data_IF_276836299469
#
_entry.id   IF_276836299469
#
_cell.length_a   1.000
_cell.length_b   1.000
_cell.length_c   1.000
_cell.angle_alpha   90.00
_cell.angle_beta   90.00
_cell.angle_gamma   90.00
#
_symmetry.space_group_name_H-M   'P 1'
#
loop_
_entity.id
_entity.type
_entity.pdbx_description
1 polymer ?
#
# COMPACT_ATOMS: atom_id res chain seq x y z
N UNK A 1 15.01 44.62 10.70
CA UNK A 1 13.86 44.67 9.26
C UNK A 1 13.69 43.03 9.65
N UNK A 2 14.36 42.16 9.33
CA UNK A 2 13.72 40.81 8.63
C UNK A 2 12.99 40.02 10.06
N UNK A 3 14.14 40.21 11.20
CA UNK A 3 13.05 40.02 12.92
C UNK A 3 12.24 40.51 12.81
N UNK A 4 11.94 41.84 13.07
CA UNK A 4 10.60 42.06 13.13
C UNK A 4 9.62 41.63 11.76
N UNK A 5 9.81 41.24 10.92
CA UNK A 5 9.05 40.34 9.49
C UNK A 5 8.64 38.56 10.15
N UNK A 6 9.92 38.29 10.59
CA UNK A 6 9.65 36.64 11.18
C UNK A 6 8.85 36.74 12.79
N UNK A 7 8.63 37.75 13.15
CA UNK A 7 7.93 38.29 14.62
C UNK A 7 6.48 37.97 13.65
N UNK A 8 6.17 39.09 13.05
CA UNK A 8 4.89 39.09 12.39
C UNK A 8 4.72 38.00 11.85
N UNK A 9 5.13 37.24 11.09
CA UNK A 9 4.47 35.96 10.98
C UNK A 9 4.52 34.43 11.46
N UNK A 10 4.97 34.46 13.10
CA UNK A 10 4.64 33.85 13.51
C UNK A 10 3.34 34.55 14.33
N UNK A 11 3.25 35.48 14.67
CA UNK A 11 1.92 36.22 15.24
C UNK A 11 1.03 36.17 14.28
N UNK A 12 1.02 35.40 12.97
CA UNK A 12 0.10 36.15 12.39
C UNK A 12 -0.47 36.98 11.80
N UNK A 13 0.24 37.92 11.57
CA UNK A 13 -0.12 39.86 11.70
C UNK A 13 -0.06 39.53 9.44
N UNK A 14 0.53 38.17 9.04
CA UNK A 14 0.70 38.58 7.64
C UNK A 14 -0.48 37.48 6.64
N UNK A 15 -0.39 37.16 7.34
CA UNK A 15 -2.04 36.15 7.09
C UNK A 15 -2.39 36.76 5.92
N UNK A 16 -3.19 38.17 5.92
CA UNK A 16 -4.12 38.22 4.47
C UNK A 16 -3.01 38.82 3.80
N UNK A 17 -2.08 39.05 3.33
CA UNK A 17 -1.12 39.31 2.77
C UNK A 17 -0.72 38.56 1.47
N UNK A 18 -0.78 39.29 0.52
CA UNK A 18 -0.41 37.97 -0.96
C UNK A 18 1.09 38.20 -1.21
N UNK A 19 1.89 37.56 -1.57
CA UNK A 19 3.16 37.35 -1.88
C UNK A 19 3.17 36.58 -3.43
N UNK A 20 4.61 37.37 -4.20
CA UNK A 20 4.81 36.55 -5.22
C UNK A 20 5.65 35.12 -4.63
N UNK A 21 4.77 34.17 -5.46
CA UNK A 21 5.50 32.91 -5.40
C UNK A 21 6.24 31.97 -6.81
N UNK A 22 7.31 31.76 -6.58
CA UNK A 22 7.77 30.98 -7.64
C UNK A 22 7.69 29.40 -7.89
N UNK A 23 6.48 29.24 -8.49
CA UNK A 23 6.10 27.77 -7.98
C UNK A 23 7.02 27.06 -9.52
N UNK A 24 7.82 26.47 -9.45
CA UNK A 24 8.43 25.18 -10.11
C UNK A 24 7.17 24.17 -10.54
N UNK A 25 6.23 24.60 -11.62
CA UNK A 25 5.29 23.74 -12.28
C UNK A 25 5.91 22.17 -12.30
N UNK A 26 6.06 21.52 -11.61
CA UNK A 26 5.82 19.99 -12.63
C UNK A 26 4.83 20.03 -13.22
N UNK A 27 5.28 20.11 -14.29
CA UNK A 27 4.43 20.33 -15.26
C UNK A 27 3.33 18.87 -15.68
N UNK A 28 2.28 19.35 -16.25
CA UNK A 28 1.07 18.19 -15.87
C UNK A 28 1.51 17.17 -16.89
N UNK A 29 1.39 15.74 -15.62
CA UNK A 29 1.20 14.70 -15.90
C UNK A 29 0.33 14.15 -17.02
N UNK A 30 1.78 14.44 -17.98
CA UNK A 30 1.16 14.02 -19.52
C UNK A 30 0.71 12.56 -19.15
N UNK A 31 -0.69 11.98 -19.11
CA UNK A 31 -1.23 10.83 -19.59
C UNK A 31 -1.25 10.39 -21.00
N UNK A 32 -0.33 10.20 -21.68
CA UNK A 32 -0.01 10.23 -23.01
C UNK A 32 -1.14 8.33 -23.07
N UNK A 33 -2.82 8.81 -23.59
CA UNK A 33 -3.77 8.12 -23.66
C UNK A 33 -3.03 7.28 -24.83
N UNK A 34 -2.37 5.97 -24.93
CA UNK A 34 -1.65 4.87 -25.56
C UNK A 34 -1.18 3.91 -24.84
N UNK A 35 -2.17 3.31 -24.27
CA UNK A 35 -1.89 1.55 -23.48
C UNK A 35 -0.38 1.39 -24.02
N UNK A 36 0.67 2.10 -23.66
CA UNK A 36 2.28 0.98 -23.61
C UNK A 36 2.73 1.50 -22.63
N UNK A 37 2.84 1.13 -21.49
CA UNK A 37 3.50 0.83 -20.24
C UNK A 37 5.11 0.83 -20.78
N UNK A 38 5.29 2.44 -20.73
CA UNK A 38 7.17 2.39 -21.14
C UNK A 38 7.53 2.95 -20.04
N UNK A 39 7.42 2.58 -18.73
CA UNK A 39 7.75 2.64 -17.45
C UNK A 39 8.87 1.68 -17.20
N UNK A 40 8.14 0.31 -18.14
CA UNK A 40 8.81 -1.27 -17.81
C UNK A 40 10.08 -0.82 -18.56
N UNK A 41 10.60 0.11 -19.92
CA UNK A 41 11.71 0.36 -20.52
C UNK A 41 12.87 0.82 -19.83
N UNK A 42 12.95 0.84 -17.79
CA UNK A 42 13.75 1.71 -17.24
C UNK A 42 14.35 3.08 -17.84
N UNK A 43 14.11 3.53 -19.41
CA UNK A 43 13.96 4.96 -19.33
C UNK A 43 13.28 6.31 -19.05
N UNK A 44 14.12 7.11 -18.26
CA UNK A 44 13.34 7.67 -17.86
C UNK A 44 13.41 9.40 -18.61
N UNK A 45 11.88 9.45 -19.46
CA UNK A 45 12.21 10.07 -20.36
C UNK A 45 11.76 11.33 -19.93
N UNK A 46 11.72 11.44 -18.40
CA UNK A 46 11.64 12.79 -17.93
C UNK A 46 12.97 13.12 -17.92
N UNK A 47 14.29 12.36 -17.41
CA UNK A 47 15.93 12.81 -17.89
C UNK A 47 16.36 13.09 -19.16
N UNK A 48 15.38 12.60 -20.36
CA UNK A 48 15.79 12.80 -21.28
C UNK A 48 15.15 14.32 -22.07
N UNK A 49 14.16 14.36 -21.55
CA UNK A 49 13.21 15.92 -22.39
C UNK A 49 13.89 16.56 -21.38
N UNK A 50 14.14 16.38 -19.72
CA UNK A 50 14.23 17.58 -18.53
C UNK A 50 15.53 18.24 -19.43
N UNK A 51 16.14 18.36 -20.43
CA UNK A 51 17.29 19.48 -21.20
C UNK A 51 16.65 20.11 -22.53
N UNK A 52 15.50 19.71 -22.39
CA UNK A 52 15.31 20.14 -23.70
C UNK A 52 13.88 21.49 -23.32
N UNK A 53 13.42 21.15 -22.24
CA UNK A 53 12.04 21.69 -21.93
C UNK A 53 12.31 22.60 -20.59
N UNK A 54 13.07 24.18 -20.18
CA UNK A 54 13.11 25.08 -19.44
C UNK A 54 11.88 24.63 -17.88
N UNK A 55 12.05 24.38 -17.07
CA UNK A 55 10.83 24.26 -16.02
C UNK A 55 10.31 25.38 -16.06
N UNK A 56 9.35 25.92 -17.05
CA UNK A 56 8.64 27.31 -16.90
C UNK A 56 8.13 27.37 -15.22
N UNK A 57 9.07 28.40 -14.28
CA UNK A 57 8.77 29.40 -13.49
C UNK A 57 7.11 30.04 -13.52
N UNK A 58 6.18 29.21 -13.06
CA UNK A 58 5.31 30.78 -13.34
C UNK A 58 4.87 31.20 -11.55
N UNK A 59 4.85 32.85 -11.85
CA UNK A 59 4.56 33.16 -10.40
C UNK A 59 3.63 33.30 -10.41
N UNK A 60 3.39 32.99 -9.32
CA UNK A 60 1.81 32.86 -8.69
C UNK A 60 2.03 34.01 -7.63
N UNK A 61 0.59 34.83 -7.00
CA UNK A 61 0.23 35.43 -6.32
C UNK A 61 -0.45 34.47 -5.26
N UNK A 62 -0.03 34.01 -4.34
CA UNK A 62 -0.76 33.61 -3.10
C UNK A 62 -0.83 34.21 -2.14
N UNK A 63 -1.25 33.65 -0.83
CA UNK A 63 -1.39 34.50 0.82
C UNK A 63 -0.43 33.96 1.71
N UNK A 64 0.52 33.99 2.34
CA UNK A 64 1.08 33.72 3.52
C UNK A 64 1.46 32.54 3.59
N UNK A 65 -0.06 32.03 4.75
CA UNK A 65 0.10 30.78 5.18
C UNK A 65 -0.12 29.73 3.94
N UNK A 66 -0.34 30.13 2.70
CA UNK A 66 -0.29 28.67 1.65
C UNK A 66 0.88 28.94 0.77
N UNK A 67 1.92 30.05 0.95
CA UNK A 67 3.38 30.07 0.64
C UNK A 67 4.25 29.85 1.42
N UNK A 68 4.13 29.89 2.86
CA UNK A 68 4.11 28.90 4.29
C UNK A 68 4.51 27.54 4.00
N UNK A 69 3.17 27.07 3.72
CA UNK A 69 2.60 25.55 3.71
C UNK A 69 3.97 25.17 2.51
N UNK A 70 3.83 25.55 1.06
CA UNK A 70 4.48 25.13 -0.11
C UNK A 70 6.09 25.34 0.26
N UNK A 71 6.30 26.35 0.63
CA UNK A 71 7.77 26.49 0.87
C UNK A 71 8.23 25.64 1.64
N UNK A 72 7.50 24.89 3.10
CA UNK A 72 8.01 24.17 4.08
C UNK A 72 7.51 22.87 3.03
N UNK A 73 7.41 22.50 2.82
CA UNK A 73 7.06 21.33 1.63
C UNK A 73 8.18 21.41 1.00
N UNK A 74 8.92 22.49 0.13
CA UNK A 74 9.87 21.82 -0.67
C UNK A 74 11.04 22.13 -0.22
N UNK A 75 11.39 22.54 1.35
CA UNK A 75 12.54 22.26 1.93
C UNK A 75 12.73 21.26 2.75
N UNK A 76 11.25 20.62 3.08
CA UNK A 76 11.45 19.17 3.40
C UNK A 76 11.83 18.34 2.66
N UNK A 77 11.71 18.45 0.99
CA UNK A 77 11.91 17.92 -0.10
C UNK A 77 13.27 17.80 -0.03
N UNK A 78 14.06 19.12 0.04
CA UNK A 78 15.08 19.39 -0.14
C UNK A 78 16.46 18.39 0.57
N UNK A 79 15.88 18.34 2.02
CA UNK A 79 16.44 17.66 3.21
C UNK A 79 16.95 16.33 3.25
N UNK A 80 15.62 15.74 2.29
CA UNK A 80 15.28 14.37 2.39
C UNK A 80 16.12 13.71 0.78
N UNK A 81 17.24 12.84 1.11
CA UNK A 81 17.73 12.47 -0.10
C UNK A 81 17.16 10.70 -0.42
N UNK A 82 16.47 11.04 -1.58
CA UNK A 82 16.10 10.31 -2.09
C UNK A 82 17.03 8.34 -2.24
N UNK A 83 18.10 8.76 -2.89
CA UNK A 83 18.97 7.87 -2.69
C UNK A 83 19.16 6.98 -1.40
N UNK A 84 19.86 7.82 -0.14
CA UNK A 84 19.12 7.05 1.22
C UNK A 84 18.08 6.56 1.18
N UNK A 85 17.13 7.15 0.99
CA UNK A 85 16.00 6.60 1.51
C UNK A 85 15.40 5.16 0.88
N UNK A 86 16.20 5.26 -0.59
CA UNK A 86 15.68 3.89 -1.14
C UNK A 86 16.69 3.09 -0.74
N UNK A 87 18.17 2.82 -0.53
CA UNK A 87 19.23 2.18 -0.30
C UNK A 87 18.92 1.51 1.44
N UNK A 88 17.93 2.43 2.07
CA UNK A 88 17.77 1.95 3.98
C UNK A 88 16.55 1.08 3.65
N UNK A 89 15.47 1.35 2.41
CA UNK A 89 13.87 0.44 2.56
C UNK A 89 14.77 -0.65 1.63
N UNK A 90 15.53 -0.57 0.91
CA UNK A 90 15.93 -2.08 0.21
C UNK A 90 16.66 -3.31 1.67
N UNK A 91 17.61 -2.69 1.88
CA UNK A 91 18.20 -3.03 3.44
C UNK A 91 17.42 -3.61 4.37
N UNK A 92 16.15 -2.61 4.75
CA UNK A 92 15.19 -2.98 5.61
C UNK A 92 14.15 -4.22 5.33
N UNK A 93 13.94 -4.04 3.71
CA UNK A 93 13.34 -5.15 3.28
C UNK A 93 13.88 -6.34 2.91
N UNK A 94 15.32 -6.39 2.85
CA UNK A 94 16.41 -7.65 2.71
C UNK A 94 16.30 -8.29 4.15
N UNK A 95 16.22 -7.71 5.15
CA UNK A 95 17.02 -8.04 6.18
C UNK A 95 15.59 -8.05 7.57
N UNK A 96 14.75 -7.34 7.42
CA UNK A 96 13.48 -7.98 8.31
C UNK A 96 12.02 -7.50 7.38
N UNK A 97 11.84 -7.61 6.26
CA UNK A 97 11.07 -7.92 5.24
C UNK A 97 10.11 -9.28 5.49
N UNK A 98 8.63 -8.61 5.60
CA UNK A 98 7.71 -9.73 5.84
C UNK A 98 6.48 -9.71 4.57
N UNK A 99 6.73 -11.15 3.67
CA UNK A 99 5.74 -11.00 2.55
C UNK A 99 4.94 -12.04 2.97
N UNK A 100 3.25 -11.59 3.02
CA UNK A 100 2.12 -12.32 2.91
C UNK A 100 1.42 -12.87 2.33
N UNK A 101 1.33 -14.07 2.08
CA UNK A 101 0.64 -14.75 0.13
C UNK A 101 -0.56 -15.20 1.28
N UNK A 102 -1.83 -14.65 0.29
CA UNK A 102 -2.82 -15.41 1.04
C UNK A 102 -3.76 -16.00 -0.14
N UNK A 103 -4.58 -16.96 0.13
CA UNK A 103 -5.41 -18.12 -0.44
C UNK A 103 -4.12 -18.72 -1.18
N UNK A 104 -3.44 -18.78 -0.27
CA UNK A 104 -2.61 -20.75 -0.91
C UNK A 104 -3.36 -21.61 -1.58
N UNK A 105 -4.00 -22.06 -0.61
CA UNK A 105 -5.25 -23.00 -1.21
C UNK A 105 -5.49 -22.88 -2.41
N UNK A 106 -5.75 -21.90 -3.25
CA UNK A 106 -6.15 -21.39 -4.47
C UNK A 106 -5.06 -22.18 -5.27
N UNK A 107 -3.79 -22.49 -5.09
CA UNK A 107 -2.94 -23.06 -6.18
C UNK A 107 -2.32 -24.26 -5.21
N UNK A 108 -3.47 -25.13 -4.42
CA UNK A 108 -2.89 -26.38 -3.88
C UNK A 108 -4.30 -27.00 -4.37
N UNK A 109 -3.37 -28.62 -5.31
CA UNK A 109 -4.21 -29.51 -5.92
C UNK A 109 -3.55 -29.76 -7.14
N UNK A 110 -3.76 -31.21 -7.23
CA UNK A 110 -3.28 -31.63 -8.67
C UNK A 110 -4.20 -31.49 -9.37
N UNK A 111 -3.84 -31.35 -10.83
CA UNK A 111 -4.52 -31.71 -12.43
C UNK A 111 -5.93 -32.29 -12.19
N UNK A 112 -6.40 -33.10 -11.75
CA UNK A 112 -7.63 -34.08 -11.69
C UNK A 112 -8.77 -33.00 -11.70
N UNK A 113 -9.30 -31.80 -11.88
CA UNK A 113 -10.52 -31.03 -12.53
C UNK A 113 -10.05 -30.36 -13.79
N UNK A 114 -10.40 -31.23 -14.84
CA UNK A 114 -10.64 -31.18 -16.44
C UNK A 114 -11.96 -29.80 -16.55
N UNK A 115 -11.02 -28.60 -17.08
CA UNK A 115 -11.87 -28.28 -17.68
C UNK A 115 -11.35 -26.37 -18.41
N UNK A 116 -10.22 -26.19 -17.79
CA UNK A 116 -9.64 -24.79 -18.17
C UNK A 116 -8.58 -24.78 -18.45
N UNK A 117 -7.71 -25.00 -19.18
CA UNK A 117 -6.33 -25.28 -19.94
C UNK A 117 -5.57 -24.13 -19.22
N UNK A 118 -5.68 -23.20 -19.12
CA UNK A 118 -4.69 -22.09 -19.44
C UNK A 118 -3.84 -21.74 -18.02
N UNK A 119 -4.13 -22.18 -16.87
CA UNK A 119 -3.13 -21.96 -15.47
C UNK A 119 -2.87 -23.61 -15.06
N UNK A 120 -1.47 -24.01 -15.29
CA UNK A 120 -1.20 -25.32 -14.04
C UNK A 120 -1.36 -24.46 -12.96
N UNK A 121 -1.87 -25.04 -11.81
CA UNK A 121 -1.85 -24.58 -10.62
C UNK A 121 -0.19 -24.47 -10.00
N UNK A 122 0.15 -25.94 -10.49
CA UNK A 122 1.39 -26.44 -10.22
C UNK A 122 2.93 -25.30 -10.97
N UNK A 123 2.61 -25.15 -11.73
CA UNK A 123 3.06 -24.14 -12.21
C UNK A 123 3.24 -22.33 -11.92
N UNK A 124 1.72 -22.11 -11.08
CA UNK A 124 2.12 -20.99 -10.54
C UNK A 124 3.49 -21.29 -8.97
N UNK A 125 2.95 -22.54 -8.57
CA UNK A 125 3.58 -22.93 -7.19
C UNK A 125 5.22 -22.67 -7.51
N UNK A 126 5.40 -23.22 -8.64
CA UNK A 126 6.84 -23.41 -9.70
C UNK A 126 7.55 -22.15 -9.64
N UNK A 127 6.77 -20.76 -9.54
CA UNK A 127 7.00 -19.63 -10.22
C UNK A 127 7.25 -18.77 -8.66
N UNK A 128 6.26 -19.28 -7.93
CA UNK A 128 6.66 -18.64 -6.19
C UNK A 128 8.30 -19.21 -5.60
N UNK A 129 8.18 -20.61 -5.95
CA UNK A 129 9.57 -21.21 -5.31
C UNK A 129 10.89 -20.57 -5.44
N UNK A 130 11.46 -19.86 -6.64
CA UNK A 130 12.59 -19.19 -6.43
C UNK A 130 12.52 -18.27 -5.59
N UNK A 131 11.29 -17.59 -5.24
CA UNK A 131 11.11 -16.26 -4.55
C UNK A 131 11.04 -16.98 -2.68
N UNK A 132 10.41 -17.75 -2.72
CA UNK A 132 11.12 -18.15 -1.52
C UNK A 132 11.86 -18.84 -0.67
N UNK A 133 12.85 -19.69 -1.82
CA UNK A 133 13.87 -20.07 -1.72
C UNK A 133 15.12 -19.02 -1.23
N UNK A 134 14.89 -17.83 -2.33
CA UNK A 134 16.40 -16.73 -2.04
C UNK A 134 16.04 -16.09 -3.88
N UNK A 135 15.84 -15.02 -3.90
CA UNK A 135 16.44 -14.96 -4.89
C UNK A 135 16.56 -13.24 -5.20
N UNK A 136 17.09 -13.01 -6.20
CA UNK A 136 17.32 -11.40 -6.72
C UNK A 136 15.75 -10.69 -7.85
N UNK A 137 15.24 -10.11 -6.65
CA UNK A 137 14.51 -9.49 -7.50
C UNK A 137 14.32 -8.19 -7.53
N UNK A 138 13.76 -7.88 -9.42
CA UNK A 138 14.43 -6.25 -9.86
C UNK A 138 13.59 -5.63 -9.25
N UNK A 139 13.28 -4.60 -8.57
CA UNK A 139 12.18 -3.39 -7.83
C UNK A 139 12.50 -1.89 -8.71
N UNK A 140 11.46 -0.82 -8.70
CA UNK A 140 11.38 0.24 -9.14
C UNK A 140 12.71 1.16 -8.44
N UNK A 141 12.94 0.23 -7.30
CA UNK A 141 14.08 0.86 -6.63
C UNK A 141 15.11 0.28 -6.64
N UNK A 142 15.06 -0.82 -6.89
CA UNK A 142 16.58 -1.54 -6.87
C UNK A 142 16.57 -3.10 -6.95
N UNK A 143 17.36 -3.52 -6.70
CA UNK A 143 17.42 -5.28 -6.93
C UNK A 143 17.39 -5.48 -5.30
N UNK A 144 16.54 -6.52 -5.05
CA UNK A 144 15.99 -6.60 -3.71
C UNK A 144 16.22 -8.18 -3.65
N UNK A 145 16.88 -8.54 -2.46
CA UNK A 145 17.20 -10.13 -2.25
C UNK A 145 16.67 -10.75 -1.48
N UNK A 146 15.68 -11.45 -1.73
CA UNK A 146 14.62 -12.64 -1.14
C UNK A 146 15.27 -13.86 0.15
N UNK A 147 16.62 -13.42 0.26
CA UNK A 147 17.25 -14.69 1.49
C UNK A 147 16.51 -14.66 2.61
N UNK A 148 16.44 -13.75 3.33
CA UNK A 148 16.24 -13.25 4.93
C UNK A 148 14.53 -12.95 4.63
N UNK A 149 13.71 -12.49 3.92
CA UNK A 149 12.29 -12.01 3.86
C UNK A 149 11.96 -13.16 4.50
N UNK A 150 11.17 -13.15 5.66
CA UNK A 150 9.85 -13.71 5.93
C UNK A 150 8.65 -13.75 5.19
N UNK A 151 8.33 -15.24 4.92
CA UNK A 151 7.10 -15.59 4.08
C UNK A 151 6.22 -16.16 5.07
N UNK A 152 4.55 -15.70 4.82
CA UNK A 152 3.79 -15.90 5.90
C UNK A 152 2.67 -16.55 4.53
N UNK A 153 2.82 -17.58 4.66
CA UNK A 153 0.88 -18.12 3.61
C UNK A 153 -0.10 -18.73 4.37
N UNK A 154 -1.45 -18.02 4.02
CA UNK A 154 -2.26 -18.21 4.62
C UNK A 154 -3.53 -19.09 3.55
N UNK A 155 -4.40 -19.75 4.27
CA UNK A 155 -5.31 -20.28 3.02
C UNK A 155 -6.41 -21.24 3.67
N UNK A 156 -7.65 -20.88 3.19
CA UNK A 156 -8.34 -21.59 4.53
C UNK A 156 -8.78 -23.01 4.32
N UNK A 157 -8.25 -23.68 3.15
CA UNK A 157 -7.89 -25.00 2.75
C UNK A 157 -9.25 -26.10 3.27
N UNK A 158 -10.07 -25.64 2.61
CA UNK A 158 -11.59 -26.00 2.62
C UNK A 158 -12.00 -27.75 1.90
N UNK A 159 -11.20 -27.07 0.63
CA UNK A 159 -10.93 -28.37 -0.30
C UNK A 159 -9.82 -28.94 -0.61
N UNK A 160 -8.92 -28.31 -0.94
CA UNK A 160 -7.40 -28.59 -0.42
C UNK A 160 -6.82 -28.75 0.54
N UNK A 161 -5.66 -29.29 0.86
CA UNK A 161 -4.78 -30.03 1.74
C UNK A 161 -3.31 -28.81 1.96
N UNK A 162 -2.57 -28.98 2.43
CA UNK A 162 -1.64 -28.48 3.05
C UNK A 162 -0.61 -29.15 2.28
N UNK A 163 -0.85 -30.56 2.04
CA UNK A 163 -0.13 -31.80 1.72
C UNK A 163 -0.35 -31.58 0.40
N UNK A 164 -0.93 -30.90 -0.47
CA UNK A 164 -1.51 -30.85 -2.26
C UNK A 164 -0.50 -29.49 -2.53
N UNK A 165 0.19 -28.96 -1.78
CA UNK A 165 1.23 -28.22 -2.90
C UNK A 165 2.12 -28.97 -2.92
N UNK A 166 3.22 -28.70 -4.11
CA UNK A 166 3.89 -29.68 -4.18
C UNK A 166 5.30 -29.50 -3.22
N UNK A 167 5.85 -30.83 -3.41
CA UNK A 167 6.99 -31.00 -2.17
C UNK A 167 7.75 -30.03 -1.39
N UNK A 168 8.52 -29.14 -2.44
CA UNK A 168 9.35 -28.33 -2.77
C UNK A 168 8.66 -27.19 -1.88
N UNK A 169 7.81 -27.06 -2.13
CA UNK A 169 7.14 -25.67 -1.43
C UNK A 169 6.22 -25.58 0.02
N UNK A 170 5.88 -27.18 0.26
CA UNK A 170 6.02 -27.09 1.56
C UNK A 170 7.02 -27.68 2.31
N UNK A 171 8.33 -27.75 1.77
CA UNK A 171 9.37 -27.69 2.74
C UNK A 171 9.84 -26.45 3.06
N UNK A 172 9.84 -25.35 2.27
CA UNK A 172 9.79 -23.80 2.61
C UNK A 172 9.01 -23.28 4.25
N UNK A 173 7.93 -23.92 4.12
CA UNK A 173 6.64 -23.80 4.62
C UNK A 173 6.50 -24.80 6.02
N UNK A 174 7.67 -25.17 6.52
CA UNK A 174 7.53 -26.57 7.53
C UNK A 174 6.95 -25.63 9.06
N UNK A 175 6.32 -24.66 8.94
CA UNK A 175 5.57 -24.09 10.39
C UNK A 175 4.16 -23.78 9.61
N UNK A 176 3.57 -24.99 10.30
CA UNK A 176 2.13 -25.07 10.16
C UNK A 176 1.21 -24.97 11.72
N UNK A 177 0.09 -23.97 11.43
CA UNK A 177 -0.39 -23.58 11.99
C UNK A 177 -1.90 -23.38 12.08
N UNK A 178 -2.71 -24.25 12.60
CA UNK A 178 -4.02 -23.86 13.05
C UNK A 178 -4.85 -22.80 13.86
N UNK A 179 -5.64 -21.82 12.71
CA UNK A 179 -6.40 -21.26 13.26
C UNK A 179 -7.51 -21.63 14.02
N UNK A 180 -8.19 -21.30 15.26
CA UNK A 180 -9.51 -21.65 16.03
C UNK A 180 -10.37 -20.65 15.28
N UNK A 181 -11.73 -21.58 15.13
CA UNK A 181 -12.69 -20.57 14.77
C UNK A 181 -13.25 -19.44 15.57
N UNK A 182 -13.83 -18.69 15.17
CA UNK A 182 -14.30 -16.84 15.66
C UNK A 182 -15.47 -17.55 16.18
N UNK A 183 -15.30 -17.23 18.07
CA UNK A 183 -16.40 -17.08 18.56
C UNK A 183 -17.29 -16.28 18.52
N UNK A 184 -18.44 -16.33 19.11
CA UNK A 184 -19.63 -15.10 18.94
C UNK A 184 -19.29 -13.87 19.69
N UNK A 185 -18.18 -14.09 20.79
CA UNK A 185 -17.70 -12.82 21.28
C UNK A 185 -16.71 -12.13 20.89
N UNK A 186 -15.97 -13.69 19.90
CA UNK A 186 -14.71 -12.50 19.09
C UNK A 186 -16.04 -11.43 17.61
N UNK A 187 -17.06 -12.30 17.47
CA UNK A 187 -17.20 -11.44 16.21
C UNK A 187 -17.63 -10.12 16.82
N UNK A 188 -18.34 -10.08 17.94
CA UNK A 188 -18.67 -8.91 18.72
C UNK A 188 -17.46 -7.51 19.12
N UNK A 189 -16.52 -8.42 19.37
CA UNK A 189 -15.41 -7.44 19.60
C UNK A 189 -15.06 -7.14 18.21
N UNK A 190 -14.95 -7.71 16.90
CA UNK A 190 -14.57 -6.91 15.52
C UNK A 190 -15.50 -6.32 15.01
N UNK A 191 -16.79 -6.23 15.45
CA UNK A 191 -17.85 -5.40 15.30
C UNK A 191 -17.63 -4.06 15.66
N UNK A 192 -17.16 -3.86 16.84
CA UNK A 192 -17.25 -2.72 17.80
C UNK A 192 -15.22 -1.93 17.89
N UNK A 193 -14.57 -3.13 18.34
CA UNK A 193 -13.20 -3.05 18.59
C UNK A 193 -12.24 -1.78 17.30
N UNK A 194 -12.01 -2.83 16.54
CA UNK A 194 -11.27 -2.14 15.45
C UNK A 194 -11.78 -0.67 15.04
N UNK A 195 -10.38 -0.09 14.36
CA UNK A 195 -10.49 1.80 14.17
C UNK A 195 -11.69 1.22 13.13
N UNK A 196 -11.58 0.65 12.11
CA UNK A 196 -12.22 0.48 10.84
C UNK A 196 -13.20 -0.41 11.16
N UNK A 197 -14.09 -0.99 12.13
CA UNK A 197 -14.43 -1.67 12.73
C UNK A 197 -15.75 -1.46 11.16
N UNK A 198 -16.77 -2.94 11.01
CA UNK A 198 -17.59 -2.58 9.91
C UNK A 198 -18.77 -1.60 10.25
N UNK A 199 -19.32 -1.88 11.45
CA UNK A 199 -20.43 -0.77 11.56
C UNK A 199 -20.33 0.64 11.71
N UNK A 200 -18.83 1.13 12.27
CA UNK A 200 -18.24 2.04 11.65
C UNK A 200 -18.38 2.96 10.52
N UNK A 201 -17.67 1.96 9.44
CA UNK A 201 -17.40 2.19 8.18
C UNK A 201 -18.92 2.47 7.56
N UNK A 202 -20.37 1.79 8.01
CA UNK A 202 -21.37 1.84 7.31
C UNK A 202 -21.90 3.28 8.23
N UNK A 203 -21.76 3.86 9.30
CA UNK A 203 -22.17 4.85 9.73
C UNK A 203 -21.65 5.91 9.05
N UNK A 204 -20.36 5.99 8.94
CA UNK A 204 -19.15 7.30 8.18
C UNK A 204 -20.83 7.00 6.47
N UNK A 205 -20.25 5.93 5.77
CA UNK A 205 -20.76 5.89 4.55
C UNK A 205 -21.89 6.51 4.59
N UNK A 206 -23.01 6.02 5.28
CA UNK A 206 -24.48 6.76 5.37
C UNK A 206 -24.61 8.44 5.96
N UNK A 207 -23.45 8.94 6.30
CA UNK A 207 -23.50 9.89 6.89
C UNK A 207 -23.48 11.18 5.85
N UNK A 208 -23.06 11.20 4.59
CA UNK A 208 -23.06 12.33 3.63
C UNK A 208 -24.64 12.32 2.72
N UNK A 209 -24.95 11.05 3.12
CA UNK A 209 -26.63 11.10 2.48
C UNK A 209 -27.22 11.10 3.23
N UNK A 210 -27.03 12.36 4.64
CA UNK A 210 -27.99 12.21 5.49
C UNK A 210 -28.87 11.06 6.74
N UNK A 211 -28.19 10.38 6.40
CA UNK A 211 -28.94 9.14 7.24
C UNK A 211 -27.53 9.13 8.68
N UNK A 212 -28.98 9.19 9.56
CA UNK A 212 -28.08 8.73 10.99
C UNK A 212 -28.46 7.28 11.10
N UNK A 213 -28.13 6.51 11.07
CA UNK A 213 -27.68 5.04 11.53
C UNK A 213 -26.66 5.24 13.09
N UNK A 214 -27.36 3.63 13.95
CA UNK A 214 -26.91 3.43 14.96
C UNK A 214 -27.44 2.05 15.21
N UNK A 215 -26.46 1.05 16.06
CA UNK A 215 -26.63 -0.28 16.20
C UNK A 215 -26.83 -0.39 17.99
N UNK A 216 -27.69 -0.91 18.07
CA UNK A 216 -28.18 -1.20 19.55
C UNK A 216 -27.48 -2.45 19.91
N UNK A 217 -27.01 -2.75 21.27
CA UNK A 217 -26.46 -3.81 21.78
C UNK A 217 -27.17 -4.77 21.32
N UNK A 218 -28.33 -5.35 21.28
CA UNK A 218 -28.90 -5.96 20.89
C UNK A 218 -29.16 -6.55 20.01
N UNK A 219 -29.12 -5.86 18.28
CA UNK A 219 -28.53 -6.03 17.15
C UNK A 219 -27.68 -6.39 16.71
N UNK A 220 -26.09 -6.13 17.62
CA UNK A 220 -24.26 -5.94 17.20
C UNK A 220 -24.65 -7.76 17.90
N UNK A 221 -25.54 -8.13 18.77
CA UNK A 221 -25.61 -9.45 19.22
C UNK A 221 -25.95 -10.47 18.63
N UNK A 222 -26.92 -10.03 17.81
CA UNK A 222 -27.85 -10.37 16.87
C UNK A 222 -26.96 -10.53 15.32
N UNK A 223 -25.91 -9.96 14.62
CA UNK A 223 -25.30 -10.06 14.26
C UNK A 223 -24.18 -10.99 14.21
N UNK A 224 -23.74 -10.62 15.51
CA UNK A 224 -22.67 -11.67 15.75
C UNK A 224 -22.99 -13.22 15.98
N UNK A 225 -24.20 -13.42 16.57
CA UNK A 225 -24.87 -14.92 16.40
C UNK A 225 -25.11 -15.42 15.26
N UNK A 226 -25.97 -14.24 14.22
CA UNK A 226 -25.99 -15.10 12.91
C UNK A 226 -24.83 -15.72 12.23
N UNK A 227 -23.30 -14.29 12.18
CA UNK A 227 -22.23 -14.99 11.64
C UNK A 227 -21.29 -16.11 11.99
N UNK A 228 -21.77 -16.67 13.46
CA UNK A 228 -21.22 -17.66 13.88
C UNK A 228 -22.08 -19.18 12.88
N UNK A 229 -23.09 -19.15 12.20
CA UNK A 229 -23.96 -20.13 12.38
C UNK A 229 -23.35 -19.98 10.11
N UNK A 230 -23.01 -19.52 9.70
CA UNK A 230 -22.43 -19.21 8.64
C UNK A 230 -21.47 -19.67 8.30
#
# INVERSE_FOLDING_TARGET
TRKKFRQMLVEGKLDDREVEFEATDKGPEIHLMGGMDMEQMGINFKDMLGGMFPAQTRTRRIKVPEAFKLLTQEEGDKIIDPEKVNAEAIERTEQSGIVFLDEIDKIAGGEHRTGNPDISREGVQRDLLPIVEGSNVMTKYGMVRTDHILFIAAGAFHVAKPSDLIPELQGRFPIRVELDPLTREDFTRILIEPQNALLKQYIELLKPEGVKISFTRGAIEEIAETATVV
#
